data_IF_598570558592
#
_entry.id   IF_598570558592
#
_cell.length_a   1.000
_cell.length_b   1.000
_cell.length_c   1.000
_cell.angle_alpha   90.00
_cell.angle_beta   90.00
_cell.angle_gamma   90.00
#
_symmetry.space_group_name_H-M   'P 1'
#
loop_
_entity.id
_entity.type
_entity.pdbx_description
1 polymer ?
#
# COMPACT_ATOMS: atom_id res chain seq x y z
N UNK A 1 17.74 -18.10 -7.68
CA UNK A 1 16.51 -17.16 -7.42
C UNK A 1 17.15 -16.06 -7.13
N UNK A 2 17.25 -14.69 -8.42
CA UNK A 2 17.78 -13.45 -7.89
C UNK A 2 16.57 -13.12 -7.09
N UNK A 3 16.70 -12.78 -6.09
CA UNK A 3 15.45 -12.39 -5.55
C UNK A 3 14.91 -10.85 -6.25
N UNK A 4 13.18 -10.65 -6.45
CA UNK A 4 13.03 -9.73 -6.93
C UNK A 4 13.54 -8.49 -5.90
N UNK A 5 14.19 -8.84 -4.89
CA UNK A 5 14.16 -7.99 -3.79
C UNK A 5 15.34 -6.47 -4.66
N UNK A 6 15.71 -7.29 -5.23
CA UNK A 6 16.75 -6.40 -5.95
C UNK A 6 16.52 -5.38 -7.17
N UNK A 7 15.10 -5.68 -7.70
CA UNK A 7 14.62 -4.76 -8.59
C UNK A 7 14.05 -3.89 -8.57
N UNK A 8 13.62 -3.61 -7.22
CA UNK A 8 13.16 -1.95 -6.84
C UNK A 8 13.84 -0.74 -6.98
N UNK A 9 12.99 0.66 -7.68
CA UNK A 9 13.50 1.59 -8.39
C UNK A 9 14.69 2.00 -8.04
N UNK A 10 14.62 1.87 -6.35
CA UNK A 10 15.14 2.45 -5.30
C UNK A 10 16.62 1.98 -5.51
N UNK A 11 16.64 1.07 -5.20
CA UNK A 11 18.10 -0.25 -5.34
C UNK A 11 18.32 -0.60 -6.59
N UNK A 12 18.11 -0.41 -7.51
CA UNK A 12 18.40 0.33 -8.68
C UNK A 12 19.84 1.31 -9.16
N UNK A 13 19.69 1.91 -7.76
CA UNK A 13 20.72 3.48 -7.74
C UNK A 13 22.06 3.14 -7.12
N UNK A 14 21.59 1.97 -6.72
CA UNK A 14 23.00 1.83 -5.84
C UNK A 14 24.16 0.31 -6.23
N UNK A 15 25.34 0.47 -6.31
CA UNK A 15 26.50 -0.53 -6.87
C UNK A 15 25.38 -1.91 -6.28
N UNK A 16 25.68 -2.84 -7.14
CA UNK A 16 25.23 -4.92 -6.73
C UNK A 16 25.73 -4.83 -5.93
N UNK A 17 26.76 -4.96 -5.41
CA UNK A 17 27.97 -5.17 -4.25
C UNK A 17 27.47 -4.50 -2.58
N UNK A 18 26.82 -2.94 -2.74
CA UNK A 18 26.52 -2.69 -1.68
C UNK A 18 25.13 -3.00 -1.27
N UNK A 19 24.36 -3.24 -1.81
CA UNK A 19 22.67 -3.48 -1.44
C UNK A 19 22.80 -4.85 -0.64
N UNK A 20 23.88 -6.30 -0.53
CA UNK A 20 23.68 -7.60 0.37
C UNK A 20 24.36 -6.99 1.73
N UNK A 21 25.09 -5.64 1.55
CA UNK A 21 25.75 -5.36 3.21
C UNK A 21 24.44 -4.61 4.07
N UNK A 22 23.66 -4.34 3.42
CA UNK A 22 22.37 -3.37 3.70
C UNK A 22 21.42 -3.66 3.93
N UNK A 23 21.02 -4.53 2.74
CA UNK A 23 19.46 -5.00 3.08
C UNK A 23 19.33 -6.27 3.53
N UNK A 24 18.31 -6.21 4.66
CA UNK A 24 18.16 -7.64 5.15
C UNK A 24 16.58 -7.95 4.31
N UNK A 25 16.25 -9.12 4.21
CA UNK A 25 15.08 -9.58 3.69
C UNK A 25 14.33 -10.61 4.34
N UNK A 26 13.43 -10.42 5.03
CA UNK A 26 12.04 -11.21 6.12
C UNK A 26 10.68 -11.64 5.36
N UNK A 27 10.72 -12.96 5.65
CA UNK A 27 9.30 -13.07 5.40
C UNK A 27 8.01 -13.55 6.47
N UNK A 28 7.20 -12.82 6.11
CA UNK A 28 6.29 -12.94 7.09
C UNK A 28 4.60 -13.78 6.58
N UNK A 29 3.90 -14.37 7.36
CA UNK A 29 2.62 -14.81 7.08
C UNK A 29 1.45 -13.86 7.10
N UNK A 30 0.53 -14.05 6.29
CA UNK A 30 -0.77 -13.47 6.10
C UNK A 30 -1.10 -12.78 7.83
N UNK A 31 -1.57 -11.97 8.14
CA UNK A 31 -1.63 -11.41 9.41
C UNK A 31 -0.54 -11.13 10.63
N UNK A 32 0.61 -11.22 10.36
CA UNK A 32 1.88 -11.26 10.86
C UNK A 32 2.24 -9.45 11.03
N UNK A 33 2.51 -9.05 12.20
CA UNK A 33 3.25 -7.32 11.90
C UNK A 33 4.24 -7.56 11.75
N UNK A 34 5.20 -6.43 10.91
CA UNK A 34 6.14 -6.32 10.50
C UNK A 34 7.22 -4.73 11.62
N UNK A 35 5.89 -4.21 12.09
CA UNK A 35 6.28 -3.70 13.17
C UNK A 35 4.77 -2.61 13.77
N UNK A 36 4.94 -1.91 14.66
CA UNK A 36 4.10 -1.54 15.64
C UNK A 36 3.85 0.22 15.21
N UNK A 37 2.68 0.43 15.94
CA UNK A 37 2.32 1.85 16.10
C UNK A 37 3.28 2.48 17.55
N UNK A 38 4.09 3.62 17.41
CA UNK A 38 4.83 3.55 18.68
C UNK A 38 6.29 3.52 18.88
N UNK A 39 6.51 1.76 17.86
CA UNK A 39 7.72 1.46 17.96
C UNK A 39 8.81 3.02 17.28
N UNK A 40 9.84 2.54 18.04
CA UNK A 40 11.06 3.26 17.61
C UNK A 40 11.24 2.82 15.65
N UNK A 41 11.26 3.82 15.01
CA UNK A 41 11.20 3.92 13.65
C UNK A 41 13.70 3.66 13.21
N UNK A 42 13.25 2.25 13.27
CA UNK A 42 14.71 1.52 12.98
C UNK A 42 15.14 1.32 11.82
N UNK A 43 14.26 1.74 10.91
CA UNK A 43 15.00 1.77 9.35
C UNK A 43 13.72 1.81 8.49
N UNK A 44 13.84 2.06 7.03
CA UNK A 44 13.25 1.80 6.22
C UNK A 44 12.46 0.17 5.66
N UNK A 45 11.50 0.25 5.29
CA UNK A 45 10.96 -1.15 4.72
C UNK A 45 10.53 -1.01 3.24
N UNK A 46 10.43 -2.08 2.53
CA UNK A 46 10.37 -1.79 1.27
C UNK A 46 9.31 -2.95 0.96
N UNK A 47 8.31 -3.46 -0.04
CA UNK A 47 7.34 -4.19 -0.43
C UNK A 47 8.47 -5.27 -1.41
N UNK A 48 8.54 -6.43 -1.09
CA UNK A 48 9.80 -7.07 -1.99
C UNK A 48 8.81 -8.13 -2.87
N UNK A 49 7.80 -8.66 -2.02
CA UNK A 49 6.72 -9.82 -2.96
C UNK A 49 5.44 -9.41 -1.81
N UNK A 50 4.48 -9.68 -2.39
CA UNK A 50 3.18 -10.12 -1.38
C UNK A 50 2.98 -8.03 -1.41
N UNK A 51 1.69 -8.08 -0.59
CA UNK A 51 0.86 -7.00 0.18
C UNK A 51 1.15 -6.88 1.46
N UNK A 52 1.09 -5.24 2.15
CA UNK A 52 0.57 -5.07 3.79
C UNK A 52 -0.41 -4.12 3.77
N UNK A 53 -1.22 -4.22 4.61
CA UNK A 53 -1.94 -3.19 5.62
C UNK A 53 -0.56 -2.05 6.35
N UNK A 54 -1.45 -0.95 6.15
CA UNK A 54 -0.68 -0.06 7.13
C UNK A 54 -2.60 0.66 8.24
N UNK A 55 -2.04 0.55 9.18
CA UNK A 55 -3.18 0.29 10.33
C UNK A 55 -2.77 1.34 11.15
N UNK A 56 -3.93 2.07 11.77
CA UNK A 56 -3.87 2.90 12.95
C UNK A 56 -4.84 2.87 13.50
N UNK A 57 -4.13 2.71 14.99
CA UNK A 57 -5.17 2.80 16.46
C UNK A 57 -5.36 4.12 16.58
N UNK A 58 -6.81 4.78 16.43
CA UNK A 58 -7.11 6.34 16.20
C UNK A 58 -7.22 5.87 18.22
N UNK A 59 -7.31 7.57 18.48
CA UNK A 59 -7.95 8.08 20.08
C UNK A 59 -8.83 7.49 20.37
N UNK A 60 -9.80 7.07 19.79
CA UNK A 60 -10.77 6.05 20.25
C UNK A 60 -10.89 4.97 20.72
N UNK A 61 -9.58 3.87 19.94
CA UNK A 61 -9.14 2.51 20.26
C UNK A 61 -10.21 1.89 19.05
N UNK A 62 -10.41 2.86 17.76
CA UNK A 62 -10.47 2.22 16.30
C UNK A 62 -9.46 1.70 15.51
N UNK A 63 -9.62 1.18 14.74
CA UNK A 63 -8.74 0.59 14.12
C UNK A 63 -8.79 1.29 12.96
N UNK A 64 -8.15 2.33 11.82
CA UNK A 64 -8.38 2.65 10.33
C UNK A 64 -7.17 1.92 9.69
N UNK A 65 -7.30 1.32 8.51
CA UNK A 65 -6.15 0.89 7.75
C UNK A 65 -6.27 2.37 6.94
N UNK A 66 -5.06 3.05 6.62
CA UNK A 66 -4.42 4.31 5.90
C UNK A 66 -4.12 3.82 4.60
N UNK A 67 -4.14 2.36 4.06
CA UNK A 67 -4.10 1.79 2.63
C UNK A 67 -3.53 0.74 2.91
N UNK A 68 -3.28 0.06 1.57
CA UNK A 68 -2.40 -0.83 0.98
C UNK A 68 -1.44 -0.75 0.21
N UNK A 69 -0.56 -1.29 0.39
CA UNK A 69 1.20 -1.23 0.03
C UNK A 69 1.64 -2.69 -0.58
N UNK A 70 2.32 -2.09 -1.47
CA UNK A 70 2.05 -3.70 -2.66
C UNK A 70 3.77 -3.29 -3.48
N UNK A 71 4.20 -4.60 -3.82
CA UNK A 71 5.39 -4.54 -4.16
C UNK A 71 6.09 -3.44 -5.21
N UNK A 72 7.17 -3.06 -4.68
CA UNK A 72 8.24 -2.09 -5.03
C UNK A 72 7.48 -0.54 -4.26
N UNK A 73 6.68 -0.52 -3.26
CA UNK A 73 6.40 0.65 -2.27
C UNK A 73 7.06 0.51 -1.40
N UNK A 74 7.28 1.87 -0.69
CA UNK A 74 8.37 1.75 0.57
C UNK A 74 7.38 2.29 1.64
N UNK A 75 7.64 1.70 3.14
CA UNK A 75 6.52 1.91 4.22
C UNK A 75 7.58 2.50 5.51
N UNK A 76 7.40 3.21 6.41
CA UNK A 76 8.07 3.21 7.37
C UNK A 76 8.76 4.76 7.57
N UNK A 77 8.64 5.23 6.12
CA UNK A 77 9.44 6.52 5.88
C UNK A 77 9.22 7.72 7.09
N UNK A 78 7.72 7.69 7.16
CA UNK A 78 7.54 8.83 7.93
C UNK A 78 8.19 9.23 9.30
N UNK A 79 8.65 8.08 9.74
CA UNK A 79 9.38 8.17 11.46
C UNK A 79 11.10 8.12 10.88
N UNK A 80 11.61 8.24 9.67
CA UNK A 80 12.80 7.81 9.68
C UNK A 80 14.05 9.20 9.74
N UNK A 81 12.86 10.36 9.74
CA UNK A 81 13.85 11.50 9.41
C UNK A 81 13.78 12.48 10.93
N UNK A 82 12.97 11.86 11.81
CA UNK A 82 12.12 12.42 13.53
C UNK A 82 12.67 11.09 14.25
N UNK A 83 11.86 11.65 15.44
CA UNK A 83 12.01 10.77 16.70
C UNK A 83 10.57 10.11 16.86
N UNK A 84 9.81 10.73 16.49
CA UNK A 84 8.17 10.32 16.99
C UNK A 84 7.83 8.81 16.81
N UNK A 85 8.68 8.14 16.08
CA UNK A 85 8.38 6.01 15.92
C UNK A 85 7.09 6.11 15.06
N UNK A 86 6.95 5.00 14.54
CA UNK A 86 6.04 4.45 13.58
C UNK A 86 4.42 5.46 13.43
N UNK A 87 4.17 6.11 12.80
CA UNK A 87 3.06 6.64 12.88
C UNK A 87 1.51 5.81 12.98
N UNK A 88 1.84 4.40 12.21
CA UNK A 88 0.80 3.37 12.12
C UNK A 88 1.58 2.15 12.24
N UNK A 89 0.94 0.74 12.58
CA UNK A 89 1.36 -0.40 12.47
C UNK A 89 1.32 -0.81 10.62
N UNK A 90 2.40 -1.81 10.81
CA UNK A 90 2.44 -2.60 9.48
C UNK A 90 2.14 -4.28 9.65
N UNK A 91 1.01 -4.82 8.53
CA UNK A 91 0.99 -5.85 8.65
C UNK A 91 0.59 -6.39 7.50
N UNK A 92 1.18 -8.00 7.46
CA UNK A 92 1.36 -8.63 5.88
C UNK A 92 -0.15 -9.01 5.69
N UNK A 93 -0.74 -9.38 4.26
CA UNK A 93 -1.91 -9.40 3.95
C UNK A 93 -2.22 -10.93 3.23
N UNK A 94 -0.93 -11.01 2.57
CA UNK A 94 -0.73 -12.15 1.68
C UNK A 94 0.57 -13.00 2.03
N UNK A 95 0.23 -14.29 1.08
CA UNK A 95 1.23 -15.12 2.01
C UNK A 95 1.72 -16.16 0.59
N UNK A 96 3.07 -15.72 0.43
CA UNK A 96 4.08 -15.15 1.63
C UNK A 96 3.86 -13.62 1.09
N UNK A 97 4.31 -13.03 2.30
CA UNK A 97 5.27 -11.35 1.72
C UNK A 97 6.47 -11.55 2.36
N UNK A 98 7.22 -11.00 1.47
CA UNK A 98 8.67 -10.35 1.71
C UNK A 98 9.02 -9.00 2.02
N UNK A 99 9.78 -8.78 3.12
CA UNK A 99 9.86 -7.31 2.99
C UNK A 99 11.51 -7.09 3.37
N UNK A 100 11.78 -5.99 2.39
CA UNK A 100 13.37 -5.79 2.56
C UNK A 100 13.34 -4.10 3.74
N UNK A 101 14.42 -4.61 4.19
CA UNK A 101 14.78 -3.62 5.34
C UNK A 101 16.58 -2.75 5.02
N UNK A 102 16.37 -1.63 5.23
CA UNK A 102 17.54 -0.95 5.20
C UNK A 102 17.64 0.14 6.51
N UNK A 103 18.27 -0.62 7.95
CA UNK A 103 18.87 0.14 8.82
C UNK A 103 18.79 1.97 8.91
N UNK A 104 18.31 2.60 9.46
CA UNK A 104 17.95 4.27 9.61
C UNK A 104 19.07 4.60 9.23
N UNK A 105 20.42 4.27 9.64
CA UNK A 105 22.06 5.10 9.50
C UNK A 105 22.42 4.74 8.08
N UNK A 106 21.99 3.53 7.50
CA UNK A 106 22.75 3.53 6.40
C UNK A 106 21.52 4.25 5.25
N UNK A 107 20.40 4.87 5.08
CA UNK A 107 19.27 5.66 4.76
C UNK A 107 19.91 6.61 4.84
N UNK A 108 20.42 7.20 5.74
CA UNK A 108 20.69 8.51 6.33
C UNK A 108 21.94 8.77 5.44
N UNK A 109 22.95 8.01 5.67
CA UNK A 109 24.11 8.09 4.74
C UNK A 109 23.86 7.78 3.18
N UNK A 110 23.19 7.22 2.68
CA UNK A 110 22.83 6.98 1.15
C UNK A 110 21.94 8.44 0.52
N UNK A 111 21.00 8.52 1.92
CA UNK A 111 20.72 10.40 1.24
C UNK A 111 21.82 11.23 1.23
N UNK A 112 23.05 11.21 2.04
CA UNK A 112 23.69 12.38 1.86
C UNK A 112 24.83 12.00 0.54
N UNK A 113 24.82 10.76 0.50
CA UNK A 113 26.31 10.42 -0.51
C UNK A 113 25.74 10.30 -2.04
N UNK A 114 24.42 9.68 -2.24
CA UNK A 114 23.80 9.17 -3.41
C UNK A 114 22.84 10.59 -3.62
N UNK A 115 22.50 11.61 -4.20
CA UNK A 115 21.72 12.44 -4.38
C UNK A 115 20.44 11.82 -5.16
N UNK A 116 20.50 10.74 -6.09
CA UNK A 116 19.43 10.48 -6.85
C UNK A 116 18.94 9.44 -6.04
N UNK A 117 19.33 8.92 -4.96
CA UNK A 117 18.53 7.89 -4.23
C UNK A 117 17.82 9.15 -3.34
N UNK A 118 17.70 10.53 -2.91
CA UNK A 118 16.95 11.04 -1.62
C UNK A 118 16.10 11.79 -2.96
N UNK A 119 16.54 11.79 -4.95
CA UNK A 119 15.21 12.29 -5.24
C UNK A 119 14.54 11.26 -5.24
N UNK A 120 14.64 10.17 -5.47
CA UNK A 120 13.79 8.94 -6.10
C UNK A 120 12.63 8.57 -4.65
N UNK A 121 13.03 8.53 -3.41
CA UNK A 121 12.47 8.78 -2.28
C UNK A 121 11.43 10.21 -2.28
N UNK A 122 11.58 11.27 -2.68
CA UNK A 122 10.59 12.16 -3.21
C UNK A 122 9.60 12.05 -4.04
N UNK A 123 10.30 10.94 -5.03
CA UNK A 123 9.43 10.64 -6.21
C UNK A 123 8.33 9.63 -5.74
N UNK A 124 8.50 8.92 -4.98
CA UNK A 124 8.28 7.87 -4.09
C UNK A 124 6.70 8.28 -3.03
N UNK A 125 7.35 9.14 -2.62
CA UNK A 125 6.14 9.92 -1.50
C UNK A 125 5.16 11.04 -2.12
N UNK A 126 6.23 11.45 -3.11
CA UNK A 126 5.15 12.23 -4.46
C UNK A 126 3.73 11.34 -4.57
N UNK A 127 4.32 10.25 -5.22
CA UNK A 127 3.75 9.06 -5.87
C UNK A 127 1.94 8.82 -4.46
N UNK A 128 2.82 8.34 -3.49
CA UNK A 128 1.74 7.82 -2.57
C UNK A 128 1.28 9.52 -1.91
N UNK A 129 1.41 10.09 -2.04
CA UNK A 129 0.22 11.56 -1.52
C UNK A 129 -0.80 11.87 -2.47
N UNK A 130 -0.57 11.75 -3.68
CA UNK A 130 -1.12 11.72 -5.04
C UNK A 130 -2.48 10.24 -4.69
N UNK A 131 -1.42 9.43 -4.21
CA UNK A 131 -2.54 8.01 -4.08
C UNK A 131 -3.85 8.14 -3.01
N UNK A 132 -2.71 8.96 -1.53
CA UNK A 132 -3.80 9.11 -0.93
C UNK A 132 -5.41 10.64 -1.07
N UNK A 133 -4.46 11.42 -1.74
CA UNK A 133 -5.49 12.65 -1.94
C UNK A 133 -6.82 11.71 -2.58
N UNK A 134 -6.42 11.35 -3.82
CA UNK A 134 -7.19 10.54 -4.50
C UNK A 134 -8.48 9.77 -4.22
N UNK A 135 -8.19 9.00 -2.93
CA UNK A 135 -8.97 7.86 -2.31
C UNK A 135 -9.21 8.19 -0.92
N UNK A 136 -8.86 9.94 -0.30
CA UNK A 136 -10.08 10.99 0.55
C UNK A 136 -10.56 11.15 -0.23
N UNK A 137 -10.44 12.38 -1.38
CA UNK A 137 -11.51 12.81 -2.14
C UNK A 137 -12.47 12.17 -2.59
N UNK A 138 -12.40 10.59 -2.99
CA UNK A 138 -13.52 9.76 -3.25
C UNK A 138 -14.68 9.51 -2.17
N UNK A 139 -14.06 9.90 -0.60
CA UNK A 139 -15.02 9.68 0.63
C UNK A 139 -16.28 10.56 0.89
N UNK A 140 -16.32 11.83 0.76
CA UNK A 140 -16.88 12.60 0.95
C UNK A 140 -18.19 13.19 -0.08
N UNK A 141 -19.09 12.49 0.62
CA UNK A 141 -20.35 12.87 0.46
C UNK A 141 -20.90 11.76 -0.88
N UNK A 142 -20.39 10.88 -1.44
CA UNK A 142 -20.83 9.97 -2.62
C UNK A 142 -21.37 9.14 -2.31
N UNK A 143 -21.90 8.43 -2.74
CA UNK A 143 -22.85 6.78 -2.34
C UNK A 143 -21.60 6.05 -2.27
N UNK A 144 -21.71 4.57 -2.16
CA UNK A 144 -20.77 3.74 -1.72
C UNK A 144 -20.18 3.31 -2.35
N UNK A 145 -20.78 3.40 -3.79
CA UNK A 145 -20.81 2.37 -5.25
C UNK A 145 -19.54 3.23 -5.91
N UNK A 146 -19.77 4.33 -5.56
CA UNK A 146 -18.82 5.35 -6.12
C UNK A 146 -17.63 5.63 -5.63
N UNK A 147 -17.59 5.31 -4.00
CA UNK A 147 -16.57 5.30 -3.24
C UNK A 147 -15.43 4.07 -3.16
N UNK A 148 -16.51 2.51 -3.35
CA UNK A 148 -15.50 1.33 -3.80
C UNK A 148 -15.02 1.16 -5.71
N UNK A 149 -15.77 1.84 -6.39
CA UNK A 149 -15.62 2.26 -7.79
C UNK A 149 -14.47 2.65 -7.77
N UNK A 150 -14.30 3.88 -7.02
CA UNK A 150 -12.51 5.04 -6.92
C UNK A 150 -11.25 4.49 -6.25
N UNK A 151 -11.59 3.26 -5.36
CA UNK A 151 -10.60 2.38 -4.60
C UNK A 151 -9.96 1.35 -5.74
N UNK A 152 -10.91 0.89 -5.97
CA UNK A 152 -10.97 -0.42 -7.40
C UNK A 152 -9.82 0.24 -8.27
N UNK A 153 -10.13 1.59 -9.25
CA UNK A 153 -9.65 2.05 -10.02
C UNK A 153 -8.14 2.56 -9.64
N UNK A 154 -8.33 3.15 -8.38
CA UNK A 154 -6.95 3.45 -7.70
C UNK A 154 -5.81 2.31 -7.50
N UNK A 155 -6.27 0.91 -7.22
CA UNK A 155 -5.40 0.19 -6.90
C UNK A 155 -5.18 -0.66 -8.24
N UNK A 156 -6.28 -0.43 -8.92
CA UNK A 156 -5.88 -1.20 -10.53
C UNK A 156 -4.80 -0.72 -11.00
N UNK A 157 -4.36 1.00 -11.20
CA UNK A 157 -3.22 1.68 -11.81
C UNK A 157 -1.69 1.35 -10.79
N UNK A 158 -2.16 0.02 -9.97
CA UNK A 158 -0.93 0.33 -9.20
C UNK A 158 -0.24 -1.70 -8.87
N UNK A 159 -1.77 -2.44 -9.45
CA UNK A 159 -1.73 -3.86 -9.16
C UNK A 159 -1.61 -4.23 -10.16
N UNK A 160 -2.10 -3.93 -11.48
CA UNK A 160 -3.08 -3.96 -12.44
C UNK A 160 -4.39 -4.54 -12.53
N UNK A 161 -5.23 -5.25 -13.09
CA UNK A 161 -6.37 -5.83 -12.96
C UNK A 161 -6.57 -6.62 -11.81
N UNK A 162 -5.80 -7.18 -11.94
CA UNK A 162 -6.25 -8.18 -10.59
C UNK A 162 -5.87 -7.83 -9.36
N UNK A 163 -7.30 -7.65 -8.22
CA UNK A 163 -7.27 -7.06 -6.79
C UNK A 163 -7.41 -8.33 -6.15
N UNK A 164 -5.99 -8.49 -5.48
CA UNK A 164 -6.03 -9.77 -4.68
C UNK A 164 -6.27 -8.89 -3.34
N UNK A 165 -7.28 -8.25 -3.50
CA UNK A 165 -8.17 -7.74 -1.63
C UNK A 165 -9.10 -8.54 -1.27
N UNK A 166 -9.81 -8.92 0.16
CA UNK A 166 -11.04 -9.22 0.39
C UNK A 166 -12.00 -7.93 0.62
N UNK A 167 -13.57 -8.33 0.60
CA UNK A 167 -14.43 -7.43 0.46
C UNK A 167 -13.99 -6.67 2.02
N UNK A 168 -13.32 -7.32 3.16
CA UNK A 168 -12.81 -6.77 4.46
C UNK A 168 -11.74 -5.91 4.25
N UNK A 169 -10.92 -5.79 3.46
CA UNK A 169 -9.61 -5.27 3.03
C UNK A 169 -10.30 -3.53 2.75
N UNK A 170 -10.78 -4.19 1.64
CA UNK A 170 -11.74 -2.95 0.81
C UNK A 170 -12.20 -2.12 1.72
N UNK A 171 -13.06 -2.99 2.40
CA UNK A 171 -13.84 -2.69 3.61
C UNK A 171 -13.17 -1.25 4.63
N UNK A 172 -11.98 -1.61 4.92
CA UNK A 172 -11.42 -1.44 6.41
C UNK A 172 -10.24 -0.15 5.13
N UNK A 173 -10.06 -0.35 3.66
CA UNK A 173 -9.37 1.06 3.17
C UNK A 173 -10.46 2.20 3.17
N UNK A 174 -12.03 1.76 2.69
CA UNK A 174 -12.98 3.01 2.93
C UNK A 174 -12.95 3.14 4.13
N UNK A 175 -13.10 2.57 5.05
CA UNK A 175 -13.86 3.21 6.95
C UNK A 175 -14.81 3.06 6.75
N UNK A 176 -15.56 1.42 6.15
CA UNK A 176 -17.02 1.18 6.35
C UNK A 176 -16.82 -0.46 6.79
N UNK A 177 -18.29 -0.80 6.70
CA UNK A 177 -18.21 -2.28 6.86
C UNK A 177 -18.20 -3.10 5.60
N UNK A 178 -17.71 -4.54 5.78
CA UNK A 178 -18.23 -5.43 4.81
C UNK A 178 -19.04 -5.43 3.77
N UNK A 179 -20.30 -5.92 4.84
CA UNK A 179 -21.51 -5.72 4.32
C UNK A 179 -21.44 -4.94 3.24
N UNK A 180 -21.33 -3.63 3.55
CA UNK A 180 -21.43 -2.39 2.68
C UNK A 180 -21.09 -2.30 1.77
N UNK A 181 -19.99 -2.98 1.28
CA UNK A 181 -18.48 -3.06 0.37
C UNK A 181 -19.28 -3.97 -0.61
N UNK A 182 -19.52 -5.37 -0.19
CA UNK A 182 -20.41 -6.08 -0.79
C UNK A 182 -21.83 -5.80 -1.47
N UNK A 183 -22.51 -5.21 -0.95
CA UNK A 183 -23.39 -4.46 -1.69
C UNK A 183 -23.18 -3.27 -2.96
N UNK A 184 -21.96 -3.04 -2.51
CA UNK A 184 -21.64 -1.44 -3.76
C UNK A 184 -20.76 -2.59 -4.55
N UNK A 185 -20.49 -3.82 -4.15
CA UNK A 185 -19.73 -4.44 -5.43
C UNK A 185 -20.92 -5.79 -6.72
N UNK A 186 -21.63 -5.82 -5.78
CA UNK A 186 -22.51 -6.14 -6.46
C UNK A 186 -23.31 -5.54 -7.52
N UNK A 187 -23.41 -4.46 -7.41
CA UNK A 187 -23.79 -3.50 -8.37
C UNK A 187 -22.70 -3.29 -9.79
N UNK A 188 -21.32 -3.24 -9.15
CA UNK A 188 -20.24 -3.13 -10.03
C UNK A 188 -20.32 -4.31 -10.75
N UNK A 189 -20.73 -5.80 -10.54
CA UNK A 189 -20.48 -6.87 -10.76
C UNK A 189 -21.75 -7.27 -11.94
N UNK A 190 -23.00 -6.74 -11.70
CA UNK A 190 -24.20 -6.33 -12.56
C UNK A 190 -23.82 -5.83 -14.02
N UNK A 191 -23.11 -4.52 -13.61
CA UNK A 191 -22.52 -3.38 -14.55
C UNK A 191 -21.44 -4.32 -15.55
N UNK A 192 -20.90 -5.84 -14.84
CA UNK A 192 -19.87 -5.93 -15.92
C UNK A 192 -18.42 -5.14 -15.54
N UNK A 193 -18.44 -4.39 -14.93
CA UNK A 193 -17.20 -3.61 -14.23
C UNK A 193 -16.29 -4.37 -13.69
N UNK A 194 -16.73 -5.63 -12.55
CA UNK A 194 -15.81 -6.34 -12.08
C UNK A 194 -16.21 -8.04 -11.95
N UNK A 195 -15.53 -8.55 -11.66
CA UNK A 195 -15.54 -9.62 -11.33
C UNK A 195 -15.09 -10.51 -10.01
N UNK A 196 -15.99 -11.02 -9.24
CA UNK A 196 -15.43 -11.72 -8.24
C UNK A 196 -14.66 -13.13 -8.70
N UNK A 197 -13.50 -13.03 -8.13
CA UNK A 197 -12.71 -14.52 -8.14
C UNK A 197 -12.19 -15.13 -6.42
N UNK A 198 -11.57 -16.21 -6.95
CA UNK A 198 -11.02 -16.51 -5.31
C UNK A 198 -10.35 -15.79 -4.69
N UNK A 199 -10.44 -15.23 -3.31
CA UNK A 199 -9.61 -14.17 -2.34
C UNK A 199 -9.52 -12.83 -3.10
N UNK A 200 -10.35 -12.79 -4.33
CA UNK A 200 -10.58 -11.01 -4.44
C UNK A 200 -10.89 -10.60 -5.88
N UNK A 201 -10.76 -9.72 -6.55
CA UNK A 201 -11.48 -9.47 -7.96
C UNK A 201 -10.77 -9.27 -9.05
N UNK A 202 -11.17 -9.29 -10.18
CA UNK A 202 -10.68 -8.83 -11.50
C UNK A 202 -11.46 -7.52 -12.24
N UNK A 203 -10.63 -6.57 -12.63
CA UNK A 203 -11.45 -5.60 -13.34
C UNK A 203 -11.65 -6.01 -14.77
N UNK A 204 -12.62 -5.72 -15.04
CA UNK A 204 -12.59 -6.10 -16.52
C UNK A 204 -13.26 -4.94 -17.22
N UNK A 205 -13.52 -3.84 -17.05
CA UNK A 205 -13.63 -2.91 -17.89
C UNK A 205 -13.25 -1.65 -16.78
N UNK A 206 -12.30 -0.74 -17.02
CA UNK A 206 -11.49 0.28 -16.46
C UNK A 206 -12.51 1.47 -16.34
N UNK A 207 -13.04 1.61 -17.80
CA UNK A 207 -13.67 2.82 -18.55
C UNK A 207 -15.34 3.19 -17.27
N UNK A 208 -16.18 1.82 -17.28
CA UNK A 208 -17.09 1.48 -16.17
C UNK A 208 -16.76 2.10 -15.03
N UNK A 209 -15.44 1.36 -14.37
CA UNK A 209 -15.09 2.24 -13.21
C UNK A 209 -15.06 3.66 -13.05
N UNK A 210 -14.32 3.64 -14.28
CA UNK A 210 -14.37 5.37 -14.17
C UNK A 210 -15.36 6.45 -14.01
N UNK A 211 -16.41 5.88 -14.75
CA UNK A 211 -17.51 6.86 -14.89
C UNK A 211 -18.21 6.37 -13.37
N UNK A 212 -18.01 5.06 -12.69
CA UNK A 212 -18.66 4.99 -11.46
C UNK A 212 -18.22 5.89 -10.63
N UNK A 213 -17.00 6.39 -10.44
CA UNK A 213 -15.77 6.84 -10.04
C UNK A 213 -16.41 8.35 -9.82
N UNK A 214 -16.50 8.78 -10.30
CA UNK A 214 -16.76 10.32 -11.22
C UNK A 214 -18.26 10.69 -11.01
N UNK A 215 -19.37 9.87 -11.23
CA UNK A 215 -20.81 10.15 -10.84
C UNK A 215 -21.23 10.77 -9.38
N UNK A 216 -20.71 11.71 -9.06
CA UNK A 216 -21.94 12.83 -8.42
C UNK A 216 -22.69 13.78 -8.42
N UNK A 217 -23.63 13.42 -9.62
CA UNK A 217 -24.42 14.31 -9.55
C UNK A 217 -25.89 13.95 -9.12
#
# INVERSE_FOLDING_TARGET
>A
MRSHAYDMPLLRLLPSEVIPTILIVRQYQAGERIFEQGDPTTGLWFVTEGRIAVERVEADGNLTTTGVWVEGDIVGIAGIWDSSGYPASARALSNPTSMGWIARDNVMRLHQEVPAFGLEISRMLSERLRYVQETMSSRQGRPMVNQVAAVLLALSRRMGSSIDLTHEDIAHIIGTHRETVSRALRDLIQQGAVRSRHGGLEILNEDKLEAWSVVGR
#
